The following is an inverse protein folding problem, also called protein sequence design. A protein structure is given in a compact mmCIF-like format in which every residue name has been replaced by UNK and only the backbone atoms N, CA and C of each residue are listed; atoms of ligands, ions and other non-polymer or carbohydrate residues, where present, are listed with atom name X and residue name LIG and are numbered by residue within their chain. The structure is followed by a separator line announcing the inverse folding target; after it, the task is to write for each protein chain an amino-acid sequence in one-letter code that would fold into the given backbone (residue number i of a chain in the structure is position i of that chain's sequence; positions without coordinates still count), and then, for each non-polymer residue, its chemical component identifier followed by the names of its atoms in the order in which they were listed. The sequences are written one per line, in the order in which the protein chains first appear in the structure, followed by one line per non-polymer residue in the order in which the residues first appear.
data_IF_628407678252
#
_entry.id   IF_628407678252
#
_cell.length_a   1.000
_cell.length_b   1.000
_cell.length_c   1.000
_cell.angle_alpha   90.00
_cell.angle_beta   90.00
_cell.angle_gamma   90.00
#
_symmetry.space_group_name_H-M   'P 1'
#
loop_
_entity.id
_entity.type
_entity.pdbx_description
1 polymer ?
#
# COMPACT_ATOMS: atom_id res chain seq x y z
N UNK A 1 -6.89 6.02 10.13
CA UNK A 1 -6.59 6.11 8.62
C UNK A 1 -7.83 6.39 8.66
N UNK A 2 -8.65 7.28 7.90
CA UNK A 2 -9.80 7.76 6.87
C UNK A 2 -10.16 8.87 6.46
N UNK A 3 -10.08 8.49 4.95
CA UNK A 3 -9.98 9.43 4.33
C UNK A 3 -10.96 10.30 3.99
N UNK A 4 -11.26 11.63 3.68
CA UNK A 4 -11.98 12.43 3.89
C UNK A 4 -12.49 12.70 1.91
N UNK A 5 -11.94 11.51 1.93
CA UNK A 5 -13.04 11.38 0.48
C UNK A 5 -13.70 10.47 0.43
N UNK A 6 -14.91 11.00 -0.63
CA UNK A 6 -16.32 10.21 -0.76
C UNK A 6 -16.32 8.73 -1.54
N UNK A 7 -16.87 8.13 -0.60
CA UNK A 7 -16.84 6.10 -1.09
C UNK A 7 -15.44 5.71 -0.72
N UNK A 8 -14.83 6.22 0.36
CA UNK A 8 -13.71 5.10 0.87
C UNK A 8 -13.73 3.92 1.74
N UNK A 9 -14.03 2.71 1.37
CA UNK A 9 -13.63 1.92 1.67
C UNK A 9 -12.69 1.06 2.02
N UNK A 10 -12.45 0.45 2.93
CA UNK A 10 -11.17 -0.63 3.56
C UNK A 10 -11.52 -1.65 4.27
N UNK A 11 -10.57 -2.89 3.77
CA UNK A 11 -11.39 -3.89 4.57
C UNK A 11 -9.74 -4.95 4.46
N UNK A 12 -8.87 -5.39 5.95
CA UNK A 12 -8.08 -6.19 5.92
C UNK A 12 -8.47 -7.40 6.58
N UNK A 13 -7.56 -8.74 6.11
CA UNK A 13 -7.82 -9.67 6.49
C UNK A 13 -6.17 -10.10 7.26
N UNK A 14 -5.90 -10.06 7.99
CA UNK A 14 -4.63 -10.97 8.64
C UNK A 14 -4.27 -12.41 9.25
N UNK A 15 -3.43 -12.98 9.11
CA UNK A 15 -3.41 -14.07 9.70
C UNK A 15 -2.00 -14.43 10.36
N UNK A 16 -1.51 -14.39 11.36
CA UNK A 16 -0.23 -14.54 11.96
C UNK A 16 -0.02 -15.51 12.76
N UNK A 17 1.22 -16.44 12.79
CA UNK A 17 1.63 -17.58 13.93
C UNK A 17 3.04 -17.50 13.73
N UNK A 18 3.16 -18.09 15.06
CA UNK A 18 4.91 -18.10 15.49
C UNK A 18 5.26 -19.22 16.59
N UNK A 19 6.24 -20.54 16.37
CA UNK A 19 6.68 -21.32 16.83
C UNK A 19 7.80 -21.09 17.22
N UNK A 20 8.15 -21.13 18.56
CA UNK A 20 9.78 -21.48 19.28
C UNK A 20 9.60 -22.35 19.94
N UNK A 21 11.08 -23.38 19.76
CA UNK A 21 11.09 -24.48 19.70
C UNK A 21 12.48 -24.43 20.91
N UNK A 22 12.97 -25.10 21.37
CA UNK A 22 14.46 -25.67 22.60
C UNK A 22 14.80 -26.91 22.39
N UNK A 23 15.30 -27.35 21.03
CA UNK A 23 15.59 -28.58 20.93
C UNK A 23 16.25 -29.27 21.87
N UNK A 24 17.55 -29.08 22.00
CA UNK A 24 18.39 -29.25 23.11
C UNK A 24 18.91 -27.96 23.98
N UNK A 25 19.64 -28.06 25.07
CA UNK A 25 20.01 -27.45 25.68
C UNK A 25 20.76 -26.41 25.07
N UNK A 26 21.84 -26.38 23.44
CA UNK A 26 22.01 -25.80 22.95
C UNK A 26 21.35 -25.29 21.51
N UNK A 27 20.76 -26.20 20.98
CA UNK A 27 20.24 -25.73 19.88
C UNK A 27 18.53 -25.19 20.14
N UNK A 28 17.97 -23.90 19.72
CA UNK A 28 16.97 -23.42 19.63
C UNK A 28 16.73 -22.71 18.51
N UNK A 29 15.38 -23.01 17.85
CA UNK A 29 14.81 -22.72 16.30
C UNK A 29 13.93 -21.95 16.68
N UNK A 30 13.17 -20.78 16.08
CA UNK A 30 12.47 -20.20 15.83
C UNK A 30 11.62 -19.63 15.05
N UNK A 31 10.08 -19.92 14.49
CA UNK A 31 9.62 -19.22 12.85
C UNK A 31 7.96 -18.45 13.03
N UNK A 32 8.09 -17.77 12.44
CA UNK A 32 7.22 -16.60 12.41
C UNK A 32 6.68 -16.41 11.22
N UNK A 33 5.75 -16.32 10.64
CA UNK A 33 4.98 -15.61 9.69
C UNK A 33 3.94 -14.65 9.96
N UNK A 34 3.59 -13.41 8.95
CA UNK A 34 2.28 -12.89 9.14
C UNK A 34 2.05 -12.98 7.65
N UNK A 35 0.76 -13.19 6.86
CA UNK A 35 0.16 -12.36 5.83
C UNK A 35 -1.32 -11.45 6.10
N UNK A 36 -1.34 -10.96 4.89
CA UNK A 36 -2.64 -9.98 5.31
C UNK A 36 -2.77 -10.14 3.24
N UNK A 37 -4.19 -9.69 3.56
CA UNK A 37 -4.96 -9.24 2.15
C UNK A 37 -5.58 -7.94 2.48
N UNK A 38 -5.40 -6.94 1.35
CA UNK A 38 -5.61 -5.74 2.10
C UNK A 38 -6.42 -5.12 0.56
N UNK A 39 -8.22 -4.67 0.47
CA UNK A 39 -8.99 -4.23 -0.42
C UNK A 39 -9.09 -2.70 0.26
N UNK A 40 -8.95 -1.62 -0.68
CA UNK A 40 -9.68 -0.56 -0.72
C UNK A 40 -10.11 -0.21 -2.11
N UNK A 41 -11.11 0.57 -1.80
CA UNK A 41 -12.30 1.22 -2.82
C UNK A 41 -12.66 2.87 -2.72
N UNK A 42 -12.38 3.05 -3.60
CA UNK A 42 -12.26 4.75 -3.66
C UNK A 42 -12.67 5.13 -4.61
N UNK A 43 -12.98 6.76 -4.26
CA UNK A 43 -12.91 7.87 -6.00
C UNK A 43 -11.80 8.50 -5.33
N UNK A 44 -11.20 8.47 -6.81
CA UNK A 44 -9.91 9.75 -7.10
C UNK A 44 -10.47 11.07 -6.21
N UNK A 45 -9.31 11.76 -5.94
CA UNK A 45 -10.05 12.87 -5.15
C UNK A 45 -8.54 13.84 -5.88
N UNK A 46 -7.98 13.95 -6.81
CA UNK A 46 -6.92 14.70 -7.91
C UNK A 46 -7.75 15.50 -8.23
N UNK A 47 -7.57 17.04 -7.78
CA UNK A 47 -8.18 18.28 -7.97
C UNK A 47 -9.17 18.90 -7.31
N UNK A 48 -9.54 18.07 -6.14
CA UNK A 48 -10.77 18.70 -5.48
C UNK A 48 -10.20 19.82 -4.17
N UNK A 49 -10.57 20.73 -4.58
CA UNK A 49 -10.73 21.73 -3.27
C UNK A 49 -11.37 21.23 -1.66
N UNK A 50 -10.43 20.34 -1.45
CA UNK A 50 -11.12 19.52 0.27
C UNK A 50 -10.97 20.88 0.88
N UNK A 51 -12.24 21.41 1.16
CA UNK A 51 -12.66 21.87 2.34
C UNK A 51 -12.23 23.50 2.10
N UNK A 52 -11.61 23.88 1.65
CA UNK A 52 -10.83 25.31 1.07
C UNK A 52 -11.91 26.09 0.16
N UNK A 53 -13.01 25.64 -0.27
CA UNK A 53 -13.67 26.75 -1.17
C UNK A 53 -14.15 27.30 -0.24
N UNK A 54 -14.10 28.64 -0.25
CA UNK A 54 -14.97 29.83 0.03
C UNK A 54 -16.32 30.03 0.29
N UNK A 55 -17.03 29.85 1.67
CA UNK A 55 -18.13 29.53 1.97
C UNK A 55 -19.17 30.29 1.13
N UNK A 56 -19.12 31.29 0.09
CA UNK A 56 -19.85 32.00 -0.89
C UNK A 56 -20.41 31.26 -1.85
N UNK A 57 -19.69 29.84 -2.15
CA UNK A 57 -19.91 28.65 -3.19
C UNK A 57 -21.21 27.86 -2.85
N UNK A 58 -21.69 27.36 -2.87
CA UNK A 58 -23.14 26.61 -3.04
C UNK A 58 -22.87 25.18 -3.52
N UNK A 59 -22.79 23.87 -3.13
CA UNK A 59 -22.50 23.17 -3.98
C UNK A 59 -23.80 22.08 -3.77
N UNK A 60 -25.38 23.11 -3.91
CA UNK A 60 -26.32 22.19 -4.13
C UNK A 60 -27.25 23.85 -5.15
N UNK A 61 -28.01 23.18 -5.98
CA UNK A 61 -29.07 24.02 -6.93
C UNK A 61 -29.80 24.61 -5.38
N UNK A 62 -30.76 25.55 -5.98
CA UNK A 62 -31.88 26.30 -4.85
C UNK A 62 -32.96 24.77 -4.59
N UNK A 63 -33.04 24.10 -5.60
CA UNK A 63 -33.47 23.05 -5.21
C UNK A 63 -33.52 21.90 -4.08
N UNK A 64 -32.11 22.13 -4.48
CA UNK A 64 -31.13 21.03 -3.05
C UNK A 64 -30.57 19.98 -3.61
N UNK A 65 -30.49 19.95 -5.18
CA UNK A 65 -30.28 19.02 -6.01
C UNK A 65 -28.55 19.48 -5.80
N UNK A 66 -27.88 18.30 -6.02
CA UNK A 66 -26.45 18.43 -5.97
C UNK A 66 -25.90 18.72 -7.45
N UNK A 67 -24.83 20.17 -7.29
CA UNK A 67 -24.31 20.27 -8.69
C UNK A 67 -22.92 19.18 -8.96
N UNK A 68 -22.70 18.60 -9.59
CA UNK A 68 -21.45 18.06 -10.13
C UNK A 68 -20.60 19.24 -10.52
N UNK A 69 -20.31 20.35 -11.08
CA UNK A 69 -19.32 21.43 -10.69
C UNK A 69 -20.28 22.71 -10.34
N UNK A 70 -19.51 22.92 -10.03
CA UNK A 70 -19.32 24.07 -8.90
C UNK A 70 -18.37 25.81 -9.92
N UNK A 71 -19.18 26.62 -10.84
CA UNK A 71 -18.46 27.12 -11.61
C UNK A 71 -17.66 28.44 -10.62
N UNK A 72 -16.41 28.86 -10.87
CA UNK A 72 -15.74 29.72 -10.17
C UNK A 72 -16.20 31.54 -10.35
N UNK A 73 -16.37 32.21 -9.24
CA UNK A 73 -16.52 33.62 -9.44
C UNK A 73 -16.20 34.63 -10.37
N UNK A 74 -14.56 34.21 -10.38
CA UNK A 74 -14.13 34.96 -11.80
C UNK A 74 -14.29 34.47 -13.42
N UNK A 75 -13.99 33.23 -13.21
CA UNK A 75 -14.64 32.53 -14.58
C UNK A 75 -15.05 31.12 -14.41
N UNK A 76 -15.46 30.24 -15.56
CA UNK A 76 -15.89 29.25 -15.20
C UNK A 76 -14.78 27.99 -15.30
N UNK A 77 -13.48 28.44 -15.90
CA UNK A 77 -12.37 27.81 -15.65
C UNK A 77 -11.79 27.72 -14.42
N UNK A 78 -11.96 28.48 -13.69
CA UNK A 78 -11.69 29.04 -12.08
C UNK A 78 -12.96 27.79 -11.36
N UNK A 79 -13.52 27.29 -11.74
CA UNK A 79 -14.39 26.15 -11.44
C UNK A 79 -13.86 25.20 -10.19
N UNK A 80 -14.60 24.17 -10.10
CA UNK A 80 -14.56 22.96 -9.27
C UNK A 80 -15.29 21.88 -9.43
N UNK A 81 -14.76 20.68 -9.44
CA UNK A 81 -15.77 19.62 -9.54
C UNK A 81 -16.49 19.60 -7.79
N UNK A 82 -17.46 18.79 -8.15
CA UNK A 82 -18.71 18.42 -6.62
C UNK A 82 -17.41 17.17 -6.41
N UNK A 83 -17.34 16.74 -5.02
CA UNK A 83 -16.16 16.08 -4.33
C UNK A 83 -16.85 14.45 -4.61
N UNK A 84 -18.29 14.20 -4.34
CA UNK A 84 -19.07 13.06 -4.50
C UNK A 84 -19.26 13.13 -6.08
N UNK A 85 -19.53 13.76 -7.15
CA UNK A 85 -19.66 13.96 -8.41
C UNK A 85 -18.53 13.60 -8.94
N UNK A 86 -17.30 13.37 -8.67
CA UNK A 86 -15.78 13.12 -8.67
C UNK A 86 -15.23 11.93 -8.55
N UNK A 87 -15.50 11.69 -7.14
CA UNK A 87 -15.40 10.12 -6.67
C UNK A 87 -16.27 9.23 -7.39
N UNK A 88 -17.51 9.22 -7.94
CA UNK A 88 -18.61 8.62 -8.57
C UNK A 88 -17.75 8.02 -9.99
N UNK A 89 -17.55 9.26 -10.50
CA UNK A 89 -16.91 8.91 -12.46
C UNK A 89 -15.51 8.73 -12.21
N UNK A 90 -14.72 8.60 -11.38
CA UNK A 90 -13.24 8.28 -10.85
C UNK A 90 -13.40 7.33 -10.17
N UNK A 91 -13.79 5.82 -9.98
CA UNK A 91 -13.55 5.07 -9.45
C UNK A 91 -12.61 4.61 -9.30
N UNK A 92 -11.78 4.33 -7.94
CA UNK A 92 -10.61 3.59 -8.01
C UNK A 92 -10.50 2.17 -6.70
N UNK A 93 -9.99 1.27 -7.14
CA UNK A 93 -10.12 0.13 -7.25
C UNK A 93 -8.46 -0.49 -6.45
N UNK A 94 -7.84 -0.91 -5.36
CA UNK A 94 -6.92 -1.88 -5.26
C UNK A 94 -6.76 -3.18 -4.45
N UNK A 95 -5.94 -3.29 -4.29
CA UNK A 95 -5.46 -5.05 -3.50
C UNK A 95 -4.12 -4.75 -3.13
N UNK A 96 -3.55 -5.46 -1.86
CA UNK A 96 -2.62 -5.59 -1.44
C UNK A 96 -2.24 -6.99 -0.57
N UNK A 97 -1.58 -7.73 -1.06
CA UNK A 97 -1.20 -9.33 -0.71
C UNK A 97 0.32 -8.74 -0.27
N UNK A 98 0.20 -9.53 0.81
CA UNK A 98 1.67 -9.37 2.09
C UNK A 98 1.72 -10.40 2.39
N UNK A 99 3.17 -11.20 2.14
CA UNK A 99 3.32 -12.50 2.79
C UNK A 99 5.04 -12.05 3.65
N UNK A 100 5.53 -12.23 4.99
CA UNK A 100 6.43 -12.55 5.50
C UNK A 100 7.14 -13.31 6.71
N UNK A 101 6.89 -14.66 5.98
CA UNK A 101 7.86 -15.51 6.73
C UNK A 101 9.51 -15.46 7.20
N UNK A 102 9.76 -15.38 8.23
CA UNK A 102 10.74 -15.57 9.07
C UNK A 102 11.94 -16.59 9.67
N UNK A 103 12.47 -16.70 9.96
CA UNK A 103 12.69 -17.94 10.82
C UNK A 103 14.42 -17.26 11.48
N UNK A 104 14.55 -18.37 12.48
CA UNK A 104 16.20 -18.24 13.20
C UNK A 104 16.36 -19.74 13.90
N UNK A 105 17.60 -19.89 13.99
CA UNK A 105 18.59 -20.96 14.39
C UNK A 105 19.58 -20.38 15.27
N UNK A 106 19.71 -21.10 16.77
CA UNK A 106 20.12 -20.26 17.68
C UNK A 106 21.08 -21.76 18.12
N UNK A 107 22.61 -21.27 18.19
CA UNK A 107 23.24 -22.51 18.81
C UNK A 107 24.23 -22.16 19.72
N UNK A 108 24.34 -22.90 20.97
CA UNK A 108 25.08 -22.40 21.95
C UNK A 108 26.22 -23.62 21.66
N UNK A 109 27.30 -23.64 21.35
CA UNK A 109 28.49 -25.01 21.34
C UNK A 109 28.93 -24.94 22.55
N UNK A 110 29.76 -23.44 23.24
CA UNK A 110 29.99 -23.34 24.38
C UNK A 110 29.33 -22.87 25.00
N UNK A 111 28.96 -22.64 26.74
CA UNK A 111 28.28 -22.15 27.70
C UNK A 111 28.44 -20.36 27.51
N UNK A 112 27.73 -19.61 27.24
CA UNK A 112 27.75 -18.60 26.52
C UNK A 112 28.17 -17.46 25.49
N UNK A 113 28.73 -18.53 24.59
CA UNK A 113 28.75 -18.64 22.91
C UNK A 113 27.73 -18.81 22.17
N UNK A 114 27.13 -17.71 21.74
CA UNK A 114 25.96 -17.81 21.09
C UNK A 114 26.04 -17.54 19.70
N UNK A 115 26.10 -18.59 19.24
CA UNK A 115 26.25 -18.21 17.55
C UNK A 115 24.62 -18.51 16.96
N UNK A 116 23.87 -17.16 16.58
CA UNK A 116 22.64 -16.83 15.74
C UNK A 116 22.59 -16.62 14.08
N UNK A 117 21.86 -17.35 13.88
CA UNK A 117 21.32 -17.07 12.23
C UNK A 117 20.24 -16.66 12.09
N UNK A 118 19.67 -15.69 11.46
CA UNK A 118 18.04 -15.46 11.53
C UNK A 118 17.60 -14.70 9.95
N UNK A 119 16.84 -15.01 9.47
CA UNK A 119 16.61 -15.04 8.16
C UNK A 119 14.87 -14.35 7.60
N UNK A 120 14.49 -14.05 6.92
CA UNK A 120 12.95 -14.14 6.45
C UNK A 120 13.15 -13.45 4.92
N UNK A 121 11.62 -13.41 4.07
CA UNK A 121 11.74 -12.68 3.21
C UNK A 121 10.16 -11.80 3.86
N UNK A 122 9.96 -10.73 2.73
CA UNK A 122 8.86 -9.95 2.57
C UNK A 122 8.58 -10.00 1.54
N UNK A 123 7.49 -10.45 0.76
CA UNK A 123 6.93 -10.67 -0.33
C UNK A 123 5.58 -9.65 -0.37
N UNK A 124 5.40 -8.83 -0.93
CA UNK A 124 4.33 -7.91 -0.92
C UNK A 124 3.89 -8.04 -2.77
N UNK A 125 2.69 -8.25 -3.54
CA UNK A 125 2.10 -7.93 -4.45
C UNK A 125 0.67 -7.27 -4.33
N UNK A 126 0.44 -6.25 -5.49
CA UNK A 126 -0.17 -5.42 -4.59
C UNK A 126 -0.93 -4.74 -6.72
N UNK A 127 -2.22 -4.43 -6.77
CA UNK A 127 -2.70 -4.43 -8.43
C UNK A 127 -3.68 -3.21 -7.39
N UNK A 128 -3.70 -2.07 -8.34
CA UNK A 128 -4.24 -0.77 -8.40
C UNK A 128 -5.11 -0.24 -10.33
N UNK A 129 -6.15 -0.39 -9.69
CA UNK A 129 -7.10 0.19 -10.85
C UNK A 129 -7.38 1.89 -11.05
N UNK A 130 -7.59 2.80 -11.46
CA UNK A 130 -8.13 4.15 -11.48
C UNK A 130 -8.93 4.00 -12.98
N UNK A 131 -10.06 4.50 -13.00
CA UNK A 131 -10.68 4.61 -14.20
C UNK A 131 -11.52 6.13 -14.42
N UNK A 132 -11.92 6.28 -15.49
CA UNK A 132 -12.63 7.89 -15.54
C UNK A 132 -13.84 6.81 -16.13
N UNK A 133 -14.93 7.14 -15.78
CA UNK A 133 -16.27 6.54 -16.62
C UNK A 133 -16.76 7.35 -17.99
N UNK A 134 -17.59 6.51 -18.89
CA UNK A 134 -17.75 7.75 -19.70
C UNK A 134 -18.84 8.88 -19.33
N UNK A 135 -19.36 8.68 -18.06
CA UNK A 135 -20.47 9.54 -17.55
C UNK A 135 -19.57 10.91 -17.02
N UNK A 136 -18.67 10.88 -16.94
CA UNK A 136 -17.66 12.19 -16.89
C UNK A 136 -18.68 13.63 -17.82
N UNK A 137 -18.07 14.04 -17.15
CA UNK A 137 -18.75 15.73 -18.23
C UNK A 137 -17.58 16.44 -18.04
N UNK A 138 -16.83 16.85 -18.86
CA UNK A 138 -15.88 18.23 -18.77
C UNK A 138 -16.57 19.68 -18.36
N UNK A 139 -16.96 19.63 -17.62
CA UNK A 139 -17.68 21.08 -17.17
C UNK A 139 -16.70 22.51 -16.95
N UNK A 140 -15.27 22.11 -16.83
CA UNK A 140 -14.35 23.29 -17.12
C UNK A 140 -13.62 23.43 -18.54
N UNK A 141 -13.84 22.30 -19.25
CA UNK A 141 -13.19 22.96 -20.65
C UNK A 141 -14.61 22.84 -21.78
N UNK A 142 -15.22 21.85 -21.25
CA UNK A 142 -16.31 21.11 -22.74
C UNK A 142 -15.49 20.50 -24.06
N UNK A 143 -14.43 19.57 -23.53
CA UNK A 143 -13.89 18.69 -24.20
C UNK A 143 -14.66 17.68 -23.98
N UNK A 144 -14.92 16.68 -25.37
CA UNK A 144 -15.38 15.23 -25.34
C UNK A 144 -14.78 14.77 -24.12
N UNK A 145 -15.52 13.78 -23.51
CA UNK A 145 -14.97 13.39 -22.09
C UNK A 145 -14.21 11.92 -22.85
N UNK A 146 -12.92 11.78 -22.28
CA UNK A 146 -11.94 10.75 -22.57
C UNK A 146 -11.99 9.78 -21.66
N UNK A 147 -12.87 8.96 -21.11
CA UNK A 147 -12.71 7.86 -20.48
C UNK A 147 -11.57 7.18 -20.53
N UNK A 148 -11.06 6.34 -19.32
CA UNK A 148 -9.90 5.78 -19.60
C UNK A 148 -9.86 4.77 -18.45
N UNK A 149 -8.77 3.69 -18.54
CA UNK A 149 -8.76 2.77 -17.80
C UNK A 149 -7.24 2.69 -17.23
N UNK A 150 -6.81 2.89 -16.27
CA UNK A 150 -5.28 2.51 -16.28
C UNK A 150 -5.11 1.58 -14.75
N UNK A 151 -4.22 0.53 -15.06
CA UNK A 151 -3.91 -0.92 -14.29
C UNK A 151 -2.65 -0.84 -13.66
N UNK A 152 -2.07 -0.93 -12.91
CA UNK A 152 -0.87 -0.78 -12.31
C UNK A 152 -1.11 -1.72 -11.47
N UNK A 153 0.18 -2.84 -11.46
CA UNK A 153 0.92 -4.14 -10.68
C UNK A 153 1.83 -3.74 -10.14
N UNK A 154 2.38 -3.79 -8.95
CA UNK A 154 3.48 -4.02 -8.47
C UNK A 154 4.02 -4.97 -7.37
N UNK A 155 5.22 -5.75 -7.76
CA UNK A 155 5.61 -6.53 -7.54
C UNK A 155 6.89 -6.29 -6.27
N UNK A 156 6.70 -6.54 -4.92
CA UNK A 156 7.85 -6.19 -4.26
C UNK A 156 8.43 -8.10 -3.51
N UNK A 157 9.83 -8.16 -3.65
CA UNK A 157 10.57 -8.68 -2.64
C UNK A 157 11.96 -8.25 -1.82
N UNK A 158 11.82 -8.57 -0.78
CA UNK A 158 13.16 -8.21 0.32
C UNK A 158 13.45 -9.96 1.00
N UNK A 159 14.66 -9.55 0.91
CA UNK A 159 15.00 -10.89 1.52
C UNK A 159 15.95 -9.92 2.49
N UNK A 160 16.26 -11.06 4.06
CA UNK A 160 16.91 -10.56 4.69
C UNK A 160 17.73 -11.56 5.70
N UNK A 161 18.87 -12.01 5.74
CA UNK A 161 20.13 -12.69 6.43
C UNK A 161 20.92 -12.07 7.15
N UNK A 162 20.38 -12.58 8.42
CA UNK A 162 21.93 -12.19 9.75
C UNK A 162 22.57 -12.94 10.60
N UNK A 163 23.43 -13.19 10.23
CA UNK A 163 24.12 -13.76 11.34
C UNK A 163 25.01 -12.94 12.32
N UNK A 164 24.85 -13.75 13.43
CA UNK A 164 25.55 -12.99 15.20
C UNK A 164 26.55 -13.97 15.81
N UNK A 165 27.56 -13.80 16.25
CA UNK A 165 28.31 -14.70 17.26
C UNK A 165 28.38 -13.44 18.39
N UNK A 166 27.23 -13.92 19.05
CA UNK A 166 27.82 -13.33 20.98
C UNK A 166 28.50 -14.12 22.15
N UNK A 167 29.61 -13.66 22.69
CA UNK A 167 30.26 -14.04 23.61
C UNK A 167 30.14 -13.45 25.27
N UNK A 168 29.57 -13.79 26.15
CA UNK A 168 29.50 -13.34 27.34
C UNK A 168 30.44 -14.35 28.49
N UNK A 169 31.14 -13.32 28.94
CA UNK A 169 31.97 -13.62 29.83
C UNK A 169 32.49 -12.62 31.36
N UNK A 170 33.06 -12.98 32.37
CA UNK A 170 33.27 -12.70 33.41
C UNK A 170 34.74 -12.47 33.80
N UNK A 171 35.11 -11.85 33.72
CA UNK A 171 36.86 -11.33 33.88
C UNK A 171 37.30 -11.01 35.27
N UNK A 172 38.60 -11.17 35.62
CA UNK A 172 39.20 -10.96 37.08
C UNK A 172 39.06 -12.32 38.33
N UNK A 173 39.71 -12.03 39.03
CA UNK A 173 39.59 -13.04 40.49
C UNK A 173 38.12 -13.52 40.97
N UNK A 174 37.67 -12.02 41.46
CA UNK A 174 36.50 -12.01 41.67
C UNK A 174 35.23 -12.27 41.17
N UNK A 175 35.59 -12.42 39.17
CA UNK A 175 34.26 -12.15 38.72
C UNK A 175 33.40 -11.29 38.52
N UNK A 176 34.00 -9.86 38.89
CA UNK A 176 33.23 -8.67 39.28
C UNK A 176 32.93 -7.68 38.00
N UNK A 177 34.03 -8.11 37.22
CA UNK A 177 33.85 -7.63 35.43
C UNK A 177 32.65 -8.46 34.36
N UNK A 178 31.85 -7.84 34.01
CA UNK A 178 31.37 -8.38 32.54
C UNK A 178 31.56 -7.57 31.41
N UNK A 179 31.30 -8.85 30.69
CA UNK A 179 32.04 -8.19 28.86
C UNK A 179 30.57 -9.02 28.27
N UNK A 180 30.04 -8.02 27.07
CA UNK A 180 29.46 -8.21 26.25
C UNK A 180 30.43 -8.20 24.85
N UNK A 181 30.26 -9.15 24.12
CA UNK A 181 31.16 -9.18 22.76
C UNK A 181 30.03 -9.57 21.78
N UNK A 182 29.55 -8.86 20.94
CA UNK A 182 29.00 -9.47 19.82
C UNK A 182 29.52 -8.75 18.41
N UNK A 183 30.06 -10.09 17.39
CA UNK A 183 29.80 -9.34 15.97
C UNK A 183 28.67 -10.02 15.17
N UNK A 184 28.54 -9.53 13.84
CA UNK A 184 27.20 -9.60 13.15
C UNK A 184 27.89 -9.24 12.06
N UNK A 185 27.25 -9.74 10.94
CA UNK A 185 27.41 -9.84 9.73
C UNK A 185 25.71 -9.48 9.04
N UNK A 186 25.01 -8.36 8.17
CA UNK A 186 23.94 -8.49 7.67
C UNK A 186 23.79 -8.48 6.32
N UNK A 187 23.12 -9.04 5.36
CA UNK A 187 22.59 -8.95 3.61
C UNK A 187 21.25 -8.51 4.02
N UNK A 188 21.23 -7.28 2.95
CA UNK A 188 19.60 -7.10 2.97
C UNK A 188 19.64 -6.98 1.08
N UNK A 189 18.44 -7.57 0.59
CA UNK A 189 18.22 -7.62 -1.23
C UNK A 189 16.74 -7.03 -1.47
N UNK A 190 16.58 -5.94 -2.24
CA UNK A 190 15.35 -5.42 -2.51
C UNK A 190 15.12 -5.20 -3.94
N UNK A 191 13.94 -6.37 -4.20
CA UNK A 191 13.65 -5.77 -5.91
C UNK A 191 12.37 -5.68 -5.68
N UNK A 192 12.24 -4.69 -6.87
CA UNK A 192 10.49 -4.25 -7.07
C UNK A 192 10.42 -4.20 -8.77
N UNK A 193 9.24 -4.89 -9.23
CA UNK A 193 8.49 -4.91 -10.40
C UNK A 193 7.25 -4.49 -10.42
N UNK A 194 7.13 -3.14 -11.52
CA UNK A 194 5.96 -2.52 -11.52
C UNK A 194 5.88 -3.01 -13.03
N UNK A 195 4.59 -2.89 -13.52
CA UNK A 195 4.04 -2.86 -14.94
C UNK A 195 2.49 -2.12 -14.95
N UNK A 196 2.47 -1.22 -16.22
CA UNK A 196 1.52 -0.13 -15.88
C UNK A 196 0.96 -0.01 -17.04
N UNK A 197 -0.30 -0.16 -17.47
CA UNK A 197 -1.37 -0.37 -18.31
C UNK A 197 -2.28 0.94 -18.46
N UNK A 198 -2.87 1.54 -19.81
CA UNK A 198 -3.71 2.04 -19.95
C UNK A 198 -4.41 2.12 -21.32
N UNK A 199 -5.91 2.25 -21.30
CA UNK A 199 -6.47 2.10 -22.67
C UNK A 199 -7.35 3.26 -22.70
N UNK A 200 -7.56 3.80 -23.69
CA UNK A 200 -8.77 4.79 -23.53
C UNK A 200 -10.28 4.63 -24.44
N UNK A 201 -11.11 5.66 -24.05
CA UNK A 201 -12.29 5.31 -24.99
C UNK A 201 -13.18 4.20 -25.04
N UNK A 202 -13.17 3.97 -23.47
CA UNK A 202 -14.13 2.97 -22.94
C UNK A 202 -15.40 3.22 -23.41
N UNK A 203 -16.58 2.48 -24.07
CA UNK A 203 -17.79 3.02 -24.43
C UNK A 203 -18.72 3.27 -23.74
N UNK A 204 -18.72 2.12 -23.06
CA UNK A 204 -19.93 2.91 -21.73
C UNK A 204 -19.71 2.48 -20.15
N UNK A 205 -20.55 2.44 -18.85
CA UNK A 205 -20.53 2.57 -17.83
C UNK A 205 -20.13 0.65 -17.36
N UNK A 206 -20.83 0.29 -18.39
CA UNK A 206 -20.51 -1.24 -17.76
C UNK A 206 -19.20 -1.91 -18.86
N UNK A 207 -18.79 -0.69 -19.31
CA UNK A 207 -17.74 -1.79 -20.41
C UNK A 207 -16.45 -0.83 -20.11
N UNK A 208 -16.03 -1.05 -18.72
CA UNK A 208 -14.49 -0.35 -18.08
C UNK A 208 -13.29 -0.98 -18.58
N UNK A 209 -13.42 -2.10 -18.58
CA UNK A 209 -12.21 -3.06 -18.95
C UNK A 209 -11.16 -2.83 -19.64
N UNK A 210 -9.52 -3.21 -19.72
CA UNK A 210 -8.61 -2.36 -20.34
C UNK A 210 -8.78 -2.90 -22.10
N UNK A 211 -9.51 -3.88 -22.29
CA UNK A 211 -9.75 -4.63 -23.40
C UNK A 211 -10.94 -3.94 -24.00
N UNK A 212 -11.82 -3.15 -23.66
CA UNK A 212 -12.84 -1.95 -23.89
C UNK A 212 -12.42 -0.79 -24.79
N UNK A 213 -11.05 -0.44 -24.28
CA UNK A 213 -10.62 0.78 -24.95
C UNK A 213 -10.34 0.70 -26.10
N UNK A 214 -10.80 1.61 -27.20
CA UNK A 214 -10.80 1.63 -28.52
C UNK A 214 -9.25 2.90 -28.62
N UNK A 215 -8.45 3.17 -27.92
CA UNK A 215 -7.62 3.77 -27.89
C UNK A 215 -6.36 3.39 -27.33
N UNK A 216 -5.72 3.05 -28.09
CA UNK A 216 -4.04 3.15 -27.07
C UNK A 216 -3.84 4.50 -27.13
N UNK A 217 -2.74 4.94 -25.84
CA UNK A 217 -2.14 6.22 -25.32
C UNK A 217 -1.19 6.84 -26.25
#
# INVERSE_FOLDING_TARGET
EGSTSPRSDYRRYTVNGSINTQITNWLKVGFSFAAGHTEREGGSSLNMPKVIALPLYSPTYEDGRRKNYIPGITSRSAGFYHPDYYAETHPTESFNDDFLPSGFVTIEPIKNLIFKTQGGVQYGYGESEQRELPSFIDYKFYDDPNPYTFVSNNRTLRKTLTNTLEYRFLLGEAKKHSFNVLLGQESVENSTKQLDAATYGQPAEGLTMLRHGSKNK
#
